data_IF_678070665922
#
_entry.id   IF_678070665922
#
_cell.length_a   1.000
_cell.length_b   1.000
_cell.length_c   1.000
_cell.angle_alpha   90.00
_cell.angle_beta   90.00
_cell.angle_gamma   90.00
#
_symmetry.space_group_name_H-M   'P 1'
#
loop_
_entity.id
_entity.type
_entity.pdbx_description
1 polymer ?
#
# COMPACT_ATOMS: atom_id res chain seq x y z
N UNK A 1 6.85 21.49 10.40
CA UNK A 1 5.88 20.51 9.66
C UNK A 1 6.27 19.34 10.89
N UNK A 2 7.38 18.37 10.19
CA UNK A 2 8.12 17.38 10.27
C UNK A 2 8.04 17.30 11.61
N UNK A 3 8.74 18.45 12.91
CA UNK A 3 8.99 18.22 14.63
C UNK A 3 7.84 18.55 15.17
N UNK A 4 6.57 19.39 14.39
CA UNK A 4 5.63 19.36 15.16
C UNK A 4 4.47 17.91 15.26
N UNK A 5 4.81 17.06 14.16
CA UNK A 5 4.09 16.08 13.69
C UNK A 5 4.49 14.95 14.65
N UNK A 6 5.71 15.02 14.63
CA UNK A 6 6.40 13.77 15.51
C UNK A 6 6.35 14.25 16.85
N UNK A 7 5.73 15.34 17.96
CA UNK A 7 5.40 15.41 18.81
C UNK A 7 3.54 15.23 19.19
N UNK A 8 2.83 15.78 17.93
CA UNK A 8 1.27 15.66 18.45
C UNK A 8 0.53 14.29 18.04
N UNK A 9 1.19 13.96 16.70
CA UNK A 9 1.00 12.41 15.98
C UNK A 9 2.41 11.62 15.66
N UNK A 10 2.96 10.97 17.31
CA UNK A 10 4.13 10.41 16.72
C UNK A 10 4.43 8.76 16.13
N UNK A 11 2.83 8.42 15.85
CA UNK A 11 2.50 7.14 15.24
C UNK A 11 2.31 7.20 13.80
N UNK A 12 2.27 8.18 13.85
CA UNK A 12 2.36 9.06 12.25
C UNK A 12 3.22 9.00 11.39
N UNK A 13 3.69 8.00 10.52
CA UNK A 13 4.70 8.25 9.27
C UNK A 13 4.52 9.57 8.76
N UNK A 14 5.31 10.63 8.37
CA UNK A 14 5.21 11.68 8.01
C UNK A 14 5.97 11.59 6.78
N UNK A 15 5.55 11.09 5.53
CA UNK A 15 6.38 11.15 3.73
C UNK A 15 5.85 12.18 3.37
N UNK A 16 7.09 12.71 2.64
CA UNK A 16 6.53 14.15 1.85
C UNK A 16 5.50 13.91 0.60
N UNK A 17 4.88 15.20 0.36
CA UNK A 17 4.28 14.87 -1.28
C UNK A 17 4.96 14.83 -2.23
N UNK A 18 4.64 13.70 -2.93
CA UNK A 18 5.52 13.23 -4.18
C UNK A 18 5.41 14.39 -5.03
N UNK A 19 3.80 14.83 -5.29
CA UNK A 19 3.40 16.05 -6.52
C UNK A 19 4.49 17.37 -6.28
N UNK A 20 4.96 17.63 -4.61
CA UNK A 20 5.78 18.43 -4.60
C UNK A 20 7.07 18.24 -5.15
N UNK A 21 7.23 17.07 -4.84
CA UNK A 21 9.28 16.94 -5.23
C UNK A 21 9.00 16.71 -7.19
N UNK A 22 7.81 16.19 -7.59
CA UNK A 22 7.97 16.74 -9.03
C UNK A 22 7.81 17.74 -9.55
N UNK A 23 7.43 19.10 -8.62
CA UNK A 23 7.30 20.51 -8.89
C UNK A 23 8.86 20.93 -8.68
N UNK A 24 9.22 20.50 -7.36
CA UNK A 24 10.47 20.98 -7.22
C UNK A 24 11.83 20.50 -7.99
N UNK A 25 11.55 19.33 -8.69
CA UNK A 25 11.71 18.74 -9.98
C UNK A 25 12.04 19.33 -11.09
N UNK A 26 10.57 19.77 -11.45
CA UNK A 26 10.99 20.52 -12.91
C UNK A 26 11.46 21.86 -12.60
N UNK A 27 11.41 22.37 -11.01
CA UNK A 27 11.69 23.57 -11.01
C UNK A 27 14.19 23.77 -10.91
N UNK A 28 14.40 22.37 -10.19
CA UNK A 28 15.81 23.14 -10.52
C UNK A 28 16.77 21.67 -11.53
N UNK A 29 15.54 21.10 -12.33
CA UNK A 29 16.11 20.20 -13.22
C UNK A 29 15.43 20.15 -14.39
N UNK A 30 14.96 21.85 -14.93
CA UNK A 30 14.10 22.36 -16.00
C UNK A 30 14.75 21.71 -17.47
N UNK A 31 15.48 22.21 -17.30
CA UNK A 31 16.50 22.02 -18.27
C UNK A 31 16.76 20.14 -18.65
N UNK A 32 16.80 19.54 -17.93
CA UNK A 32 16.88 18.18 -18.00
C UNK A 32 15.73 17.37 -18.50
N UNK A 33 14.52 17.78 -17.85
CA UNK A 33 12.85 17.82 -18.52
C UNK A 33 13.28 17.93 -19.69
N UNK A 34 13.12 19.23 -20.63
CA UNK A 34 12.88 19.76 -21.47
C UNK A 34 14.16 18.74 -22.85
N UNK A 35 15.54 18.54 -21.56
CA UNK A 35 16.35 18.01 -23.33
C UNK A 35 16.12 16.43 -23.35
N UNK A 36 15.49 15.74 -22.27
CA UNK A 36 15.48 14.36 -21.77
C UNK A 36 14.03 14.23 -21.72
N UNK A 37 13.20 13.52 -22.56
CA UNK A 37 11.43 13.42 -22.33
C UNK A 37 11.23 12.05 -21.16
N UNK A 38 12.70 10.89 -21.70
CA UNK A 38 12.42 9.87 -20.41
C UNK A 38 12.98 10.28 -19.23
N UNK A 39 13.93 11.15 -18.92
CA UNK A 39 14.13 11.41 -17.86
C UNK A 39 13.20 11.18 -16.73
N UNK A 40 11.81 12.18 -16.70
CA UNK A 40 10.42 11.87 -16.26
C UNK A 40 9.94 10.37 -15.91
N UNK A 41 10.10 9.64 -16.73
CA UNK A 41 9.87 8.55 -17.00
C UNK A 41 10.15 8.29 -15.91
N UNK A 42 11.84 7.93 -15.78
CA UNK A 42 12.94 7.18 -14.99
C UNK A 42 12.57 8.02 -13.34
N UNK A 43 12.45 9.13 -13.36
CA UNK A 43 12.37 9.31 -12.09
C UNK A 43 11.16 9.33 -10.83
N UNK A 44 9.84 9.07 -12.16
CA UNK A 44 9.14 8.72 -12.00
C UNK A 44 8.79 6.89 -11.01
N UNK A 45 9.80 6.20 -11.70
CA UNK A 45 9.47 5.03 -11.64
C UNK A 45 10.62 4.64 -10.11
N UNK A 46 11.39 5.88 -10.01
CA UNK A 46 12.39 5.96 -8.94
C UNK A 46 10.98 5.75 -7.87
N UNK A 47 10.52 7.07 -8.05
CA UNK A 47 9.29 7.65 -6.54
C UNK A 47 8.67 6.17 -6.54
N UNK A 48 7.69 5.70 -7.58
CA UNK A 48 6.65 4.88 -7.53
C UNK A 48 6.64 3.37 -7.83
N UNK A 49 7.86 2.97 -8.32
CA UNK A 49 7.62 1.36 -9.14
C UNK A 49 8.45 0.53 -8.45
N UNK A 50 9.59 0.60 -7.81
CA UNK A 50 10.55 -0.17 -7.31
C UNK A 50 10.04 -0.70 -6.12
N UNK A 51 9.78 -2.52 -5.88
CA UNK A 51 9.28 -2.96 -5.32
C UNK A 51 10.70 -3.38 -3.81
N UNK A 52 11.85 -3.21 -4.12
CA UNK A 52 13.19 -3.99 -3.93
C UNK A 52 14.47 -2.52 -3.53
N UNK A 53 14.46 -3.14 -2.33
CA UNK A 53 15.41 -1.18 -2.40
C UNK A 53 16.76 -1.51 -2.92
N UNK A 54 17.25 -2.39 -3.61
CA UNK A 54 18.39 -3.12 -4.14
C UNK A 54 18.25 -2.26 -5.82
N UNK A 55 16.99 -2.61 -6.74
CA UNK A 55 16.30 -2.14 -7.40
C UNK A 55 16.07 -0.89 -7.87
N UNK A 56 15.75 -0.29 -6.29
CA UNK A 56 15.62 1.59 -6.14
C UNK A 56 16.97 1.91 -6.51
N UNK A 57 17.89 1.35 -5.84
CA UNK A 57 19.28 2.25 -5.70
C UNK A 57 19.91 2.07 -7.13
N UNK A 58 20.08 0.88 -7.54
CA UNK A 58 20.42 0.64 -8.82
C UNK A 58 20.09 1.57 -10.10
N UNK A 59 18.36 1.69 -9.87
CA UNK A 59 17.97 2.17 -11.18
C UNK A 59 18.30 3.67 -10.79
N UNK A 60 18.26 4.61 -9.80
CA UNK A 60 18.45 5.33 -9.02
C UNK A 60 20.14 6.35 -9.29
N UNK A 61 20.98 5.45 -9.64
CA UNK A 61 22.51 5.19 -9.62
C UNK A 61 22.58 5.30 -11.04
N UNK A 62 21.64 4.40 -11.94
CA UNK A 62 21.50 4.22 -13.60
C UNK A 62 20.87 6.11 -14.00
N UNK A 63 20.35 6.43 -13.59
CA UNK A 63 19.58 7.93 -13.95
C UNK A 63 20.74 8.83 -13.79
N UNK A 64 21.08 8.40 -12.48
CA UNK A 64 22.07 9.74 -12.61
C UNK A 64 23.46 9.84 -13.05
N UNK A 65 23.72 8.66 -13.90
CA UNK A 65 24.57 8.54 -14.74
C UNK A 65 24.40 8.36 -16.18
N UNK A 66 23.19 8.31 -16.42
CA UNK A 66 22.39 8.46 -17.79
C UNK A 66 22.01 9.68 -17.94
N UNK A 67 21.95 10.46 -17.61
CA UNK A 67 21.29 12.46 -17.52
C UNK A 67 22.44 13.07 -16.65
N UNK A 68 24.05 12.59 -16.63
CA UNK A 68 24.95 13.69 -16.26
C UNK A 68 24.63 14.30 -14.71
N UNK A 69 23.84 14.10 -14.03
CA UNK A 69 23.48 14.45 -12.77
C UNK A 69 24.15 14.06 -11.47
N UNK A 70 25.14 13.52 -11.64
CA UNK A 70 26.34 13.06 -10.38
C UNK A 70 26.51 14.44 -9.61
N UNK A 71 26.52 14.64 -8.24
CA UNK A 71 27.24 15.70 -8.06
C UNK A 71 25.96 16.96 -7.55
N UNK A 72 24.98 17.01 -8.43
CA UNK A 72 23.83 18.14 -8.08
C UNK A 72 23.37 17.97 -6.33
N UNK A 73 23.42 18.89 -6.26
CA UNK A 73 23.14 19.19 -4.55
C UNK A 73 21.33 19.01 -4.25
N UNK A 74 21.10 19.30 -4.98
CA UNK A 74 19.89 19.13 -4.80
C UNK A 74 18.77 17.74 -4.80
N UNK A 75 19.76 16.78 -6.21
CA UNK A 75 19.45 15.16 -5.89
C UNK A 75 19.51 14.88 -4.68
N UNK A 76 21.29 14.93 -4.13
CA UNK A 76 21.93 14.23 -3.07
C UNK A 76 20.68 14.87 -1.77
N UNK A 77 20.26 15.59 -1.92
CA UNK A 77 19.49 16.21 -0.61
C UNK A 77 18.30 15.24 -0.67
N UNK A 78 17.41 15.56 -1.72
CA UNK A 78 15.91 14.79 -1.77
C UNK A 78 16.43 13.31 -1.54
N UNK A 79 17.51 12.57 -2.03
CA UNK A 79 18.11 11.22 -1.83
C UNK A 79 18.55 11.20 -0.01
N UNK A 80 18.76 12.14 0.50
CA UNK A 80 19.16 11.80 1.92
C UNK A 80 17.80 11.49 3.02
N UNK A 81 16.51 11.86 2.30
CA UNK A 81 15.52 12.16 2.48
C UNK A 81 14.76 10.88 2.13
N UNK A 82 15.03 9.91 1.55
CA UNK A 82 15.08 8.91 0.78
C UNK A 82 13.45 8.03 1.03
N UNK A 83 13.49 7.68 2.48
CA UNK A 83 12.80 7.25 3.39
C UNK A 83 11.74 7.69 3.40
N UNK A 84 11.55 9.11 3.61
CA UNK A 84 9.97 10.07 3.60
C UNK A 84 9.12 10.14 2.02
N UNK A 85 9.67 9.50 1.14
CA UNK A 85 9.20 10.04 -0.64
C UNK A 85 9.49 8.39 -1.51
N UNK A 86 10.44 7.47 -1.21
CA UNK A 86 10.45 6.78 -1.88
C UNK A 86 9.38 5.21 -2.27
N UNK A 87 8.65 4.75 -2.72
CA UNK A 87 7.09 3.67 -2.35
C UNK A 87 8.38 2.43 -1.53
N UNK A 88 9.12 2.65 -1.91
CA UNK A 88 10.20 0.97 -1.43
C UNK A 88 10.05 0.97 0.05
N UNK A 89 10.10 2.46 0.59
CA UNK A 89 10.57 2.44 2.30
C UNK A 89 8.84 2.58 3.02
N UNK A 90 8.07 2.97 1.75
CA UNK A 90 6.70 3.44 2.41
C UNK A 90 5.67 2.36 2.83
N UNK A 91 6.22 0.95 2.06
CA UNK A 91 5.57 0.19 2.10
C UNK A 91 4.78 -0.56 3.51
N UNK A 92 5.27 -0.37 4.65
CA UNK A 92 4.59 -0.64 5.74
C UNK A 92 3.35 0.30 6.64
N UNK A 93 3.17 1.37 5.65
CA UNK A 93 2.04 1.91 5.99
C UNK A 93 0.75 1.97 4.76
N UNK A 94 -0.46 1.22 5.02
CA UNK A 94 -1.04 1.59 4.19
C UNK A 94 -1.64 3.00 4.05
N UNK A 95 -1.67 3.16 3.14
CA UNK A 95 -2.30 4.42 2.42
C UNK A 95 -3.65 4.48 1.45
N UNK A 96 -4.66 3.14 1.87
CA UNK A 96 -5.54 2.90 1.27
C UNK A 96 -5.31 3.41 -0.75
N UNK A 97 -4.25 3.42 -1.38
CA UNK A 97 -4.10 3.89 -2.82
C UNK A 97 -4.21 5.33 -2.77
N UNK A 98 -4.47 6.59 -1.26
CA UNK A 98 -4.41 7.69 -1.81
C UNK A 98 -2.67 8.09 -1.47
N UNK A 99 -2.38 8.74 -2.74
CA UNK A 99 -1.64 9.38 -3.15
C UNK A 99 -1.44 10.72 -2.67
N UNK A 100 -0.34 11.60 -1.93
CA UNK A 100 -0.16 12.56 -1.25
C UNK A 100 -1.04 13.72 -1.72
N UNK A 101 -0.89 13.65 -3.48
CA UNK A 101 -1.31 14.42 -4.40
C UNK A 101 -2.69 14.78 -4.83
N UNK A 102 -3.29 13.05 -4.93
CA UNK A 102 -4.34 13.03 -4.69
C UNK A 102 -5.37 13.95 -3.64
N UNK A 103 -5.15 13.50 -2.35
CA UNK A 103 -5.83 14.00 -1.23
C UNK A 103 -5.82 15.67 -1.23
N UNK A 104 -4.71 16.40 -1.53
CA UNK A 104 -4.73 17.84 -2.02
C UNK A 104 -5.28 18.55 -2.79
N UNK A 105 -5.28 17.05 -4.67
CA UNK A 105 -5.92 17.83 -5.65
C UNK A 105 -7.53 17.33 -5.11
N UNK A 106 -7.90 16.63 -4.76
CA UNK A 106 -9.53 15.82 -4.64
C UNK A 106 -10.01 17.35 -3.96
N UNK A 107 -9.05 17.57 -2.63
CA UNK A 107 -9.95 18.59 -1.43
C UNK A 107 -9.22 20.31 -2.36
N UNK A 108 -8.71 20.54 -2.53
CA UNK A 108 -8.50 21.81 -3.50
C UNK A 108 -9.71 21.70 -4.34
N UNK A 109 -10.06 20.97 -5.50
CA UNK A 109 -11.24 20.35 -6.74
C UNK A 109 -12.59 20.82 -5.32
N UNK A 110 -12.73 20.71 -4.58
CA UNK A 110 -13.61 20.47 -3.76
C UNK A 110 -13.72 22.39 -3.17
N UNK A 111 -12.43 22.56 -2.37
CA UNK A 111 -12.79 24.28 -2.55
C UNK A 111 -12.60 24.88 -3.06
N UNK A 112 -12.74 24.56 -4.49
CA UNK A 112 -13.01 25.57 -5.95
C UNK A 112 -14.23 25.97 -5.92
N UNK A 113 -15.58 24.38 -5.42
CA UNK A 113 -16.67 24.58 -5.69
C UNK A 113 -17.00 25.64 -5.04
N UNK A 114 -16.84 25.90 -3.87
CA UNK A 114 -17.12 26.97 -3.00
C UNK A 114 -16.74 28.31 -2.75
N UNK A 115 -15.34 28.13 -3.30
CA UNK A 115 -14.67 29.15 -3.49
C UNK A 115 -14.82 29.49 -5.07
N UNK A 116 -14.75 31.23 -5.11
CA UNK A 116 -14.64 31.73 -6.36
C UNK A 116 -13.20 32.92 -6.16
N UNK A 117 -12.92 33.13 -7.31
CA UNK A 117 -12.00 34.31 -7.15
C UNK A 117 -11.86 35.71 -6.81
N UNK A 118 -13.73 35.84 -6.38
CA UNK A 118 -14.10 37.23 -6.14
C UNK A 118 -14.29 37.17 -4.87
N UNK A 119 -14.30 36.11 -3.86
CA UNK A 119 -14.93 35.98 -3.10
C UNK A 119 -14.10 36.77 -1.91
N UNK A 120 -14.78 37.81 -1.45
CA UNK A 120 -14.06 38.58 0.30
C UNK A 120 -13.41 37.10 0.74
N UNK A 121 -12.38 37.70 1.93
CA UNK A 121 -11.65 36.51 2.42
C UNK A 121 -12.72 36.50 3.41
N UNK A 122 -13.76 37.47 4.20
CA UNK A 122 -14.43 37.50 5.41
C UNK A 122 -15.33 36.37 5.15
N UNK A 123 -15.86 35.99 3.76
CA UNK A 123 -16.75 34.80 3.79
C UNK A 123 -15.95 33.84 3.64
N UNK A 124 -14.68 33.68 3.28
CA UNK A 124 -13.91 32.25 3.57
C UNK A 124 -14.11 31.52 4.43
N UNK A 125 -14.72 31.71 5.60
CA UNK A 125 -14.76 31.23 6.72
C UNK A 125 -15.97 30.17 6.91
N UNK A 126 -17.12 31.03 6.42
CA UNK A 126 -18.45 30.59 6.46
C UNK A 126 -18.61 29.83 5.20
N UNK A 127 -17.95 29.47 3.91
CA UNK A 127 -17.94 28.79 2.66
C UNK A 127 -17.28 27.66 3.45
N UNK A 128 -15.79 27.88 3.65
CA UNK A 128 -15.49 26.63 4.31
C UNK A 128 -16.41 25.75 5.59
N UNK A 129 -16.91 26.02 6.24
CA UNK A 129 -17.63 25.66 7.36
C UNK A 129 -18.82 24.52 6.62
N UNK A 130 -19.65 25.87 5.31
CA UNK A 130 -20.92 25.36 4.54
C UNK A 130 -20.03 23.82 3.79
N UNK A 131 -19.06 23.68 3.17
CA UNK A 131 -18.06 23.08 2.48
C UNK A 131 -18.12 21.37 3.84
N UNK A 132 -17.56 21.78 5.37
CA UNK A 132 -17.77 21.15 6.18
C UNK A 132 -18.64 20.15 6.40
N UNK A 133 -19.79 21.30 6.35
CA UNK A 133 -21.36 20.81 6.92
C UNK A 133 -22.30 19.56 5.43
N UNK A 134 -21.57 19.68 4.16
CA UNK A 134 -21.82 18.76 3.43
C UNK A 134 -21.63 17.81 3.08
N UNK A 135 -19.86 17.72 3.97
CA UNK A 135 -19.18 16.65 3.61
C UNK A 135 -19.61 15.51 4.83
N UNK A 136 -19.95 16.27 5.92
CA UNK A 136 -20.62 15.28 7.06
C UNK A 136 -21.96 14.80 6.69
N UNK A 137 -22.75 15.91 5.97
CA UNK A 137 -24.09 15.28 5.68
C UNK A 137 -24.06 13.61 4.66
N UNK A 138 -22.94 14.10 3.45
CA UNK A 138 -22.88 12.75 2.29
C UNK A 138 -22.30 11.71 3.36
N UNK A 139 -21.25 11.74 4.45
CA UNK A 139 -21.04 10.67 5.49
C UNK A 139 -22.36 10.27 5.76
N UNK A 140 -23.01 10.86 6.58
CA UNK A 140 -24.25 10.73 7.20
C UNK A 140 -25.26 9.70 6.39
N UNK A 141 -25.31 10.34 5.10
CA UNK A 141 -25.95 9.46 4.01
C UNK A 141 -25.46 8.02 3.20
N UNK A 142 -23.99 8.24 3.30
CA UNK A 142 -23.26 6.82 3.10
C UNK A 142 -23.25 6.07 4.19
N UNK A 143 -23.10 6.41 5.34
CA UNK A 143 -23.83 5.87 6.75
C UNK A 143 -25.43 4.86 6.61
N UNK A 144 -26.16 5.83 6.32
CA UNK A 144 -27.52 5.42 6.49
C UNK A 144 -27.42 4.25 4.89
N UNK A 145 -26.92 4.41 4.13
CA UNK A 145 -27.20 2.82 2.98
C UNK A 145 -26.67 2.23 3.30
N UNK A 146 -25.37 2.22 4.13
CA UNK A 146 -24.85 0.95 4.28
C UNK A 146 -25.53 0.34 5.28
N UNK A 147 -26.24 0.73 6.74
CA UNK A 147 -27.20 0.43 7.45
C UNK A 147 -28.04 -0.58 6.78
N UNK A 148 -28.77 0.32 6.17
CA UNK A 148 -30.10 -0.22 5.70
C UNK A 148 -30.19 -0.97 4.26
N UNK A 149 -29.03 -0.90 3.84
CA UNK A 149 -29.19 -1.57 2.21
C UNK A 149 -28.37 -2.76 2.44
N UNK A 150 -28.08 -3.94 1.95
CA UNK A 150 -27.24 -5.13 1.97
C UNK A 150 -26.93 -5.30 0.57
N UNK A 151 -25.48 -5.31 -0.27
CA UNK A 151 -25.37 -5.21 -1.42
C UNK A 151 -25.60 -6.70 -2.38
N UNK A 152 -25.77 -6.17 -3.48
CA UNK A 152 -26.29 -7.44 -4.37
C UNK A 152 -24.34 -8.28 -4.42
N UNK A 153 -23.93 -9.56 -4.19
CA UNK A 153 -23.09 -10.23 -4.29
C UNK A 153 -22.95 -11.00 -5.70
N UNK A 154 -22.27 -10.34 -6.15
CA UNK A 154 -21.88 -11.39 -7.97
C UNK A 154 -21.79 -12.58 -7.66
N UNK A 155 -21.19 -13.27 -6.93
CA UNK A 155 -21.27 -14.90 -6.63
C UNK A 155 -21.14 -14.68 -4.93
N UNK A 156 -22.35 -15.78 -4.79
CA UNK A 156 -22.43 -16.66 -3.26
C UNK A 156 -20.84 -17.32 -2.63
N UNK A 157 -20.32 -16.35 -2.02
CA UNK A 157 -19.01 -16.80 -1.84
C UNK A 157 -18.76 -16.49 -0.38
N UNK A 158 -18.05 -16.86 0.49
CA UNK A 158 -17.90 -16.91 2.51
C UNK A 158 -17.01 -15.26 1.87
N UNK A 159 -16.59 -15.40 1.25
CA UNK A 159 -15.34 -13.95 1.19
C UNK A 159 -16.23 -12.33 1.03
N UNK A 160 -17.39 -12.50 0.13
CA UNK A 160 -17.80 -11.63 -0.19
C UNK A 160 -18.97 -11.37 0.50
N UNK A 161 -19.52 -12.37 1.30
CA UNK A 161 -20.53 -12.24 2.51
C UNK A 161 -19.76 -11.48 3.70
N UNK A 162 -18.58 -11.78 3.94
CA UNK A 162 -17.61 -11.27 4.95
C UNK A 162 -17.55 -9.95 4.77
N UNK A 163 -16.85 -9.68 3.34
CA UNK A 163 -17.10 -8.15 3.13
C UNK A 163 -17.78 -7.35 2.94
N UNK A 164 -19.25 -7.82 2.43
CA UNK A 164 -20.77 -7.27 2.39
C UNK A 164 -20.75 -6.60 3.64
N UNK A 165 -20.52 -7.63 5.01
CA UNK A 165 -20.86 -6.90 6.44
C UNK A 165 -19.96 -6.26 7.11
N UNK A 166 -18.91 -5.93 6.16
CA UNK A 166 -18.24 -5.26 7.00
C UNK A 166 -17.47 -3.79 6.03
N UNK A 167 -17.77 -3.60 4.64
CA UNK A 167 -17.59 -2.60 4.37
C UNK A 167 -18.82 -1.74 3.99
N UNK A 168 -18.34 -0.61 4.09
CA UNK A 168 -19.55 0.47 3.47
C UNK A 168 -20.07 0.28 1.75
N UNK A 169 -21.01 0.35 1.17
CA UNK A 169 -21.83 -0.33 -0.34
C UNK A 169 -20.61 0.17 -0.86
N UNK A 170 -19.69 1.41 -1.30
CA UNK A 170 -18.51 1.80 -2.20
C UNK A 170 -17.72 1.18 -2.32
N UNK A 171 -17.29 0.63 -0.95
CA UNK A 171 -15.84 -0.04 -0.92
C UNK A 171 -15.87 -1.46 -1.05
N UNK A 172 -17.22 -2.27 -0.53
CA UNK A 172 -17.73 -3.44 -1.29
C UNK A 172 -17.64 -3.67 -2.35
N UNK A 173 -18.59 -2.46 -3.26
CA UNK A 173 -18.30 -2.70 -4.77
C UNK A 173 -16.83 -2.61 -5.59
N UNK A 174 -16.03 -1.65 -5.05
CA UNK A 174 -14.79 -1.72 -5.52
C UNK A 174 -13.77 -3.28 -5.01
N UNK A 175 -14.32 -3.83 -4.12
CA UNK A 175 -13.61 -4.91 -3.28
C UNK A 175 -14.13 -6.37 -4.10
N UNK A 176 -15.39 -6.05 -4.57
CA UNK A 176 -16.31 -7.46 -5.81
C UNK A 176 -15.53 -6.97 -6.95
N UNK A 177 -15.02 -6.25 -7.62
CA UNK A 177 -14.53 -5.93 -8.77
C UNK A 177 -13.06 -6.17 -8.62
N UNK A 178 -12.32 -6.00 -8.08
CA UNK A 178 -10.92 -6.52 -7.50
C UNK A 178 -11.04 -7.55 -7.26
N UNK A 179 -11.80 -8.54 -6.72
CA UNK A 179 -11.96 -10.01 -6.56
C UNK A 179 -12.06 -10.78 -7.50
N UNK A 180 -12.75 -10.11 -8.50
CA UNK A 180 -13.21 -10.66 -10.04
C UNK A 180 -12.23 -10.62 -10.61
N UNK A 181 -11.58 -9.69 -10.71
CA UNK A 181 -10.34 -9.17 -11.62
C UNK A 181 -8.84 -10.55 -11.11
N UNK A 182 -9.01 -10.88 -9.42
CA UNK A 182 -8.01 -11.64 -9.04
C UNK A 182 -8.08 -12.89 -10.05
N UNK A 183 -9.84 -13.15 -9.84
CA UNK A 183 -10.05 -14.71 -10.22
C UNK A 183 -10.20 -14.79 -11.89
N UNK A 184 -9.94 -13.85 -12.28
CA UNK A 184 -9.54 -13.74 -14.08
C UNK A 184 -8.32 -13.70 -14.40
N UNK A 185 -7.19 -13.51 -13.48
CA UNK A 185 -5.57 -13.59 -13.95
C UNK A 185 -5.59 -15.31 -13.96
N UNK A 186 -5.28 -15.50 -14.96
CA UNK A 186 -4.25 -16.84 -14.97
C UNK A 186 -2.74 -16.70 -14.71
N UNK A 187 -1.93 -17.76 -13.95
CA UNK A 187 -0.72 -17.50 -13.95
C UNK A 187 -0.22 -19.50 -14.59
N UNK A 188 0.74 -19.00 -15.71
CA UNK A 188 1.21 -20.48 -16.02
C UNK A 188 2.60 -20.38 -16.17
N UNK A 189 3.23 -21.25 -15.50
CA UNK A 189 4.81 -21.79 -15.31
C UNK A 189 5.04 -21.74 -16.96
N UNK A 190 6.31 -21.05 -17.05
CA UNK A 190 7.21 -21.05 -19.08
C UNK A 190 8.26 -21.72 -18.74
N UNK A 191 9.09 -21.33 -17.51
CA UNK A 191 10.45 -22.20 -17.61
C UNK A 191 11.03 -22.21 -16.90
N UNK A 192 12.10 -22.55 -15.92
CA UNK A 192 13.13 -22.46 -15.62
C UNK A 192 14.77 -22.05 -15.85
N UNK A 193 15.08 -21.50 -15.28
CA UNK A 193 16.19 -20.66 -16.50
C UNK A 193 17.15 -20.52 -15.38
N UNK A 194 17.83 -21.33 -14.60
CA UNK A 194 19.45 -21.54 -13.65
C UNK A 194 18.38 -20.75 -12.33
N UNK A 195 18.84 -20.14 -11.69
CA UNK A 195 18.23 -19.53 -10.46
C UNK A 195 16.87 -18.80 -10.57
N UNK A 196 16.39 -18.79 -11.97
CA UNK A 196 15.05 -17.74 -12.13
C UNK A 196 14.07 -18.51 -12.54
N UNK A 197 13.02 -18.63 -12.18
CA UNK A 197 11.40 -19.26 -12.70
C UNK A 197 10.76 -18.15 -13.21
N UNK A 198 10.69 -18.66 -14.41
CA UNK A 198 9.66 -17.55 -15.52
C UNK A 198 8.49 -18.21 -15.27
N UNK A 199 7.32 -16.69 -14.96
CA UNK A 199 5.63 -17.13 -15.34
C UNK A 199 5.07 -16.16 -15.70
N UNK A 200 3.87 -16.10 -16.53
CA UNK A 200 2.82 -15.70 -17.43
C UNK A 200 1.58 -15.68 -16.73
N UNK A 201 1.56 -14.10 -16.49
CA UNK A 201 0.24 -13.73 -15.71
C UNK A 201 -0.69 -13.42 -16.93
N UNK A 202 -1.66 -14.00 -17.12
CA UNK A 202 -2.53 -13.43 -17.84
C UNK A 202 -3.71 -12.67 -17.97
N UNK A 203 -4.06 -11.44 -17.91
CA UNK A 203 -5.12 -11.10 -17.57
C UNK A 203 -6.46 -10.84 -18.84
N UNK A 204 -7.63 -11.99 -18.35
CA UNK A 204 -8.20 -12.23 -19.17
C UNK A 204 -9.46 -10.96 -19.25
N UNK A 205 -9.78 -10.01 -18.23
CA UNK A 205 -10.39 -9.15 -18.40
C UNK A 205 -9.80 -8.17 -19.38
N UNK A 206 -8.70 -7.51 -18.40
CA UNK A 206 -7.85 -6.20 -20.16
C UNK A 206 -7.31 -6.59 -20.61
N UNK A 207 -7.22 -8.22 -21.37
CA UNK A 207 -6.59 -8.76 -22.63
C UNK A 207 -5.09 -8.74 -22.11
N UNK A 208 -4.60 -8.49 -21.40
CA UNK A 208 -2.94 -8.23 -21.24
C UNK A 208 -2.13 -8.99 -20.66
N UNK A 209 -0.91 -9.35 -20.45
CA UNK A 209 0.07 -10.41 -20.91
C UNK A 209 1.46 -9.40 -19.99
N UNK A 210 1.56 -10.59 -18.66
CA UNK A 210 3.10 -9.78 -18.03
C UNK A 210 3.21 -11.01 -17.44
N UNK A 211 5.00 -11.02 -18.14
CA UNK A 211 5.98 -11.86 -17.66
C UNK A 211 6.42 -11.24 -16.37
N UNK A 212 6.59 -12.64 -15.13
CA UNK A 212 6.83 -11.99 -13.98
C UNK A 212 8.08 -13.04 -13.77
N UNK A 213 9.00 -12.58 -13.58
CA UNK A 213 10.62 -13.70 -13.24
C UNK A 213 10.55 -13.65 -11.23
N UNK A 214 10.67 -14.97 -11.04
CA UNK A 214 11.14 -15.24 -9.38
C UNK A 214 12.04 -15.62 -9.12
N UNK A 215 13.64 -15.07 -8.94
CA UNK A 215 14.11 -15.65 -8.57
C UNK A 215 14.55 -16.48 -6.95
N UNK A 216 15.59 -17.63 -7.08
CA UNK A 216 15.77 -18.61 -5.91
C UNK A 216 16.10 -18.65 -5.04
N UNK A 217 16.63 -16.92 -4.36
CA UNK A 217 16.93 -16.68 -3.77
C UNK A 217 15.69 -16.75 -2.66
N UNK A 218 14.64 -16.24 -3.61
CA UNK A 218 13.03 -16.24 -2.82
C UNK A 218 12.74 -17.41 -2.29
N UNK A 219 13.12 -18.45 -3.30
CA UNK A 219 12.16 -19.71 -2.89
C UNK A 219 12.80 -20.51 -1.58
N UNK A 220 13.93 -20.15 -1.38
CA UNK A 220 14.60 -20.77 -0.28
C UNK A 220 14.27 -19.79 0.79
N UNK A 221 13.50 -18.84 1.04
CA UNK A 221 12.77 -17.96 2.32
C UNK A 221 11.34 -18.62 2.94
N UNK A 222 11.24 -19.72 1.48
CA UNK A 222 9.78 -20.06 1.80
C UNK A 222 9.40 -21.18 1.41
N UNK A 223 10.78 -21.94 1.72
CA UNK A 223 10.80 -23.43 1.62
C UNK A 223 10.81 -23.72 3.18
N UNK A 224 10.34 -24.85 3.31
CA UNK A 224 9.84 -25.75 5.20
C UNK A 224 11.18 -25.85 5.44
N UNK A 225 12.48 -25.96 4.32
CA UNK A 225 13.98 -26.27 4.44
C UNK A 225 14.49 -25.26 5.04
N UNK A 226 13.68 -23.61 4.47
CA UNK A 226 14.51 -21.82 5.28
C UNK A 226 15.49 -22.21 6.61
N UNK A 227 14.63 -23.00 7.08
CA UNK A 227 15.20 -22.52 8.91
C UNK A 227 15.97 -23.81 8.90
N UNK A 228 16.73 -24.49 8.36
CA UNK A 228 17.79 -25.47 8.90
C UNK A 228 18.75 -25.35 8.57
N UNK A 229 19.47 -24.24 8.48
CA UNK A 229 20.99 -23.34 8.36
C UNK A 229 20.96 -22.03 8.24
N UNK A 230 22.41 -21.85 8.86
CA UNK A 230 22.28 -20.30 9.11
C UNK A 230 22.78 -19.37 7.85
N UNK A 231 21.81 -18.63 7.47
CA UNK A 231 21.69 -17.50 6.57
C UNK A 231 22.68 -16.98 6.36
N UNK A 232 23.89 -17.34 5.39
CA UNK A 232 25.13 -16.26 5.13
C UNK A 232 25.25 -15.37 4.00
N UNK A 233 25.86 -13.89 3.93
CA UNK A 233 25.93 -13.08 2.83
C UNK A 233 27.00 -13.73 1.74
N UNK A 234 26.86 -12.81 0.75
CA UNK A 234 27.90 -13.11 -0.06
C UNK A 234 29.15 -12.82 0.02
N UNK A 235 29.48 -12.80 1.33
CA UNK A 235 30.88 -12.65 1.98
C UNK A 235 31.18 -13.73 2.85
N UNK A 236 30.08 -14.36 3.20
CA UNK A 236 30.18 -15.42 4.06
C UNK A 236 29.80 -15.65 5.61
N UNK A 237 29.77 -14.37 5.83
CA UNK A 237 29.29 -13.73 7.15
C UNK A 237 27.83 -14.11 7.37
N UNK A 238 27.56 -14.98 8.77
CA UNK A 238 25.97 -15.27 9.09
C UNK A 238 25.09 -14.01 9.38
N UNK A 239 24.02 -14.02 8.79
CA UNK A 239 23.18 -12.59 9.09
C UNK A 239 22.72 -12.53 10.42
N UNK A 240 22.93 -11.87 11.47
CA UNK A 240 21.89 -12.21 12.74
C UNK A 240 20.59 -10.98 12.52
N UNK A 241 19.34 -11.68 12.94
CA UNK A 241 18.28 -11.20 12.53
C UNK A 241 18.03 -9.71 13.33
N UNK A 242 17.65 -9.03 12.62
CA UNK A 242 17.06 -8.12 13.46
C UNK A 242 16.31 -8.24 14.46
N UNK A 243 15.99 -7.28 15.55
CA UNK A 243 15.32 -7.70 16.50
C UNK A 243 13.73 -6.76 16.15
N UNK A 244 13.17 -6.32 15.35
CA UNK A 244 12.67 -5.57 14.45
C UNK A 244 11.70 -7.29 14.03
N UNK A 245 12.54 -8.16 13.72
CA UNK A 245 11.51 -9.15 12.86
C UNK A 245 10.93 -10.39 14.42
N UNK A 246 11.36 -10.16 15.35
CA UNK A 246 11.11 -10.39 16.47
C UNK A 246 9.43 -10.54 16.63
N UNK A 247 8.65 -9.22 16.06
CA UNK A 247 7.55 -9.03 16.30
C UNK A 247 6.50 -9.55 15.30
N UNK A 248 7.06 -9.42 14.05
CA UNK A 248 6.39 -10.39 13.20
C UNK A 248 6.13 -11.33 13.02
N UNK A 249 7.39 -12.19 13.54
CA UNK A 249 7.40 -13.66 14.16
C UNK A 249 6.55 -13.99 15.24
N UNK A 250 6.09 -12.83 16.24
CA UNK A 250 5.65 -13.23 17.86
C UNK A 250 4.21 -12.88 17.20
N UNK A 251 3.58 -12.02 15.78
CA UNK A 251 2.09 -12.06 15.72
C UNK A 251 2.07 -13.18 14.43
N UNK A 252 2.83 -13.77 13.52
CA UNK A 252 2.96 -14.87 13.17
C UNK A 252 2.61 -16.41 13.58
N UNK A 253 3.30 -16.82 15.17
CA UNK A 253 3.33 -17.19 15.93
C UNK A 253 2.19 -17.32 16.60
N UNK A 254 1.44 -16.20 16.83
CA UNK A 254 0.16 -15.98 17.82
C UNK A 254 -0.57 -16.84 17.04
N UNK A 255 -0.77 -15.98 15.65
CA UNK A 255 -1.65 -16.69 14.51
C UNK A 255 -2.03 -17.77 14.48
N UNK A 256 -0.80 -18.38 14.28
CA UNK A 256 -0.49 -20.07 14.06
C UNK A 256 -0.99 -20.94 15.25
N UNK A 257 -0.58 -20.20 16.62
CA UNK A 257 -0.78 -21.10 17.82
C UNK A 257 -2.62 -21.02 17.96
N UNK A 258 -3.24 -19.43 17.28
CA UNK A 258 -4.93 -19.41 17.94
C UNK A 258 -5.60 -20.34 16.65
N UNK A 259 -4.97 -20.72 15.40
CA UNK A 259 -5.23 -21.60 14.26
C UNK A 259 -4.97 -23.18 14.64
N UNK A 260 -3.99 -23.54 15.47
CA UNK A 260 -3.95 -24.31 16.30
C UNK A 260 -4.79 -25.21 17.52
N UNK A 261 -4.85 -24.10 18.32
CA UNK A 261 -5.88 -24.26 19.29
C UNK A 261 -7.52 -24.46 18.88
N UNK A 262 -7.82 -23.67 18.04
CA UNK A 262 -9.04 -23.03 17.48
C UNK A 262 -9.20 -24.59 16.27
N UNK A 263 -8.65 -25.35 15.77
CA UNK A 263 -8.85 -26.54 15.01
C UNK A 263 -8.55 -27.82 16.12
N UNK A 264 -8.08 -27.85 17.49
CA UNK A 264 -7.87 -28.79 18.38
C UNK A 264 -9.46 -29.15 18.96
N UNK A 265 -9.60 -27.68 19.13
CA UNK A 265 -10.95 -27.27 20.10
C UNK A 265 -12.46 -27.72 19.07
N UNK A 266 -12.44 -27.62 17.45
CA UNK A 266 -13.51 -27.98 16.88
C UNK A 266 -13.41 -29.48 16.90
N UNK A 267 -12.68 -30.42 17.17
CA UNK A 267 -12.91 -32.03 17.63
C UNK A 267 -13.47 -32.37 19.10
N UNK A 268 -13.77 -31.19 20.09
CA UNK A 268 -14.32 -31.62 21.25
C UNK A 268 -15.44 -31.14 21.65
N UNK A 269 -16.39 -31.81 22.01
CA UNK A 269 -17.83 -31.48 21.70
C UNK A 269 -18.54 -30.41 23.36
N UNK A 270 -17.36 -30.72 24.42
CA UNK A 270 -17.51 -30.33 25.41
C UNK A 270 -17.13 -28.83 25.51
N UNK A 271 -16.30 -28.34 24.28
CA UNK A 271 -16.07 -27.23 24.06
C UNK A 271 -17.29 -26.03 23.58
N UNK A 272 -17.88 -26.94 22.58
CA UNK A 272 -19.05 -26.48 22.20
C UNK A 272 -20.13 -25.82 22.94
N UNK A 273 -20.59 -27.06 23.98
CA UNK A 273 -21.40 -26.48 25.14
C UNK A 273 -20.90 -24.91 26.27
N UNK A 274 -19.43 -24.97 26.46
CA UNK A 274 -18.73 -23.77 26.53
C UNK A 274 -18.90 -22.50 26.49
N UNK A 275 -18.76 -22.64 24.86
CA UNK A 275 -19.03 -21.78 23.66
C UNK A 275 -20.55 -21.09 23.94
N UNK A 276 -21.37 -21.89 24.14
CA UNK A 276 -22.77 -21.83 24.35
C UNK A 276 -23.30 -21.03 25.46
N UNK A 277 -22.49 -21.68 27.10
CA UNK A 277 -22.74 -20.45 27.80
C UNK A 277 -22.30 -19.70 28.28
N UNK A 278 -20.77 -19.19 27.18
CA UNK A 278 -20.03 -18.15 27.80
C UNK A 278 -21.01 -16.77 26.26
N UNK A 279 -22.32 -17.58 25.61
CA UNK A 279 -23.26 -16.34 25.09
C UNK A 279 -24.32 -15.60 26.02
N UNK A 280 -24.45 -16.53 26.98
CA UNK A 280 -25.56 -16.11 28.37
C UNK A 280 -24.97 -15.32 28.98
N UNK A 281 -23.39 -14.95 29.04
CA UNK A 281 -23.00 -13.56 30.09
C UNK A 281 -23.09 -12.35 29.70
N UNK A 282 -23.26 -12.10 27.94
CA UNK A 282 -23.48 -10.90 27.40
C UNK A 282 -24.74 -10.28 27.19
N UNK A 283 -25.57 -10.80 27.48
CA UNK A 283 -27.26 -9.94 27.98
C UNK A 283 -27.20 -10.00 29.18
N UNK A 284 -26.71 -8.71 30.16
CA UNK A 284 -27.01 -7.96 30.79
C UNK A 284 -26.69 -6.59 30.66
#
# INVERSE_FOLDING_TARGET
MAKAIAIVLPESPHRLCTWHIFQNATKHLGSVFHRFPQFKLDFSRCIYEFEIEIDFLEAWEKMLDEYNLRGNSWLEDLFKEKYKWAMVYGRHTFCANLRSTQRSETFNSLMRKYLNSRLHPMHFFEQFDRLIEDRRHEELQADFRSINSTPTLFVPCPILKQASAHYTMDIFFLFQEEWQMFHAIEIHHVMDEGDQSEFKAIDHIKKGEKTIYLNNVNQQRWSKEAKSGDVVDNHGFVIQENPHISTTQRYMDLCHNFIKIASRVEGHETTYLIARDMQGYYHR
#
